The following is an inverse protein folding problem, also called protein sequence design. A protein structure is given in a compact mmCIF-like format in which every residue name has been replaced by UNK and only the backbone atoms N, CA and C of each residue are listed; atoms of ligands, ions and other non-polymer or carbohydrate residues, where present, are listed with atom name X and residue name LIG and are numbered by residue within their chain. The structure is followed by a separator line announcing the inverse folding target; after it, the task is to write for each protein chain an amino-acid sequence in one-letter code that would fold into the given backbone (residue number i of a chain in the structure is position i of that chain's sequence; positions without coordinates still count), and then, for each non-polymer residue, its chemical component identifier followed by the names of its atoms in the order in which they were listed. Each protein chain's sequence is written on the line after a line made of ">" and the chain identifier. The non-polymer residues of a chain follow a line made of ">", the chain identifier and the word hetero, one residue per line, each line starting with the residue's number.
data_IF_492310715816
#
_entry.id   IF_492310715816
#
_cell.length_a   1.000
_cell.length_b   1.000
_cell.length_c   1.000
_cell.angle_alpha   90.00
_cell.angle_beta   90.00
_cell.angle_gamma   90.00
#
_symmetry.space_group_name_H-M   'P 1'
#
loop_
_entity.id
_entity.type
_entity.pdbx_description
1 polymer ?
#
# COMPACT_ATOMS: atom_id res chain seq x y z
N UNK A 1 3.71 -23.21 9.01
CA UNK A 1 4.26 -23.00 8.23
C UNK A 1 4.00 -22.74 6.75
N UNK A 2 4.23 -21.03 6.42
CA UNK A 2 3.42 -20.92 4.66
C UNK A 2 4.07 -22.03 3.85
N UNK A 3 3.24 -22.56 3.20
CA UNK A 3 3.53 -23.11 1.82
C UNK A 3 3.84 -22.10 0.72
N UNK A 4 5.03 -21.40 0.68
CA UNK A 4 4.64 -20.74 -0.75
C UNK A 4 5.14 -21.48 -1.86
N UNK A 5 4.33 -21.75 -2.68
CA UNK A 5 4.06 -22.42 -3.88
C UNK A 5 4.59 -21.03 -5.22
N UNK A 6 5.47 -21.19 -5.58
CA UNK A 6 5.81 -20.41 -7.19
C UNK A 6 4.95 -20.72 -8.51
N UNK A 7 4.27 -19.78 -8.76
CA UNK A 7 3.84 -19.97 -9.83
C UNK A 7 4.32 -19.46 -11.29
N UNK A 8 4.47 -20.10 -12.64
CA UNK A 8 5.60 -19.79 -13.48
C UNK A 8 3.99 -19.17 -14.72
N UNK A 9 4.18 -17.74 -14.86
CA UNK A 9 2.99 -17.08 -15.68
C UNK A 9 3.40 -17.93 -17.73
N UNK A 10 3.18 -17.51 -18.19
CA UNK A 10 3.48 -18.06 -19.90
C UNK A 10 4.52 -16.89 -20.56
N UNK A 11 4.35 -15.56 -20.12
CA UNK A 11 5.13 -14.36 -20.37
C UNK A 11 6.95 -14.19 -20.18
N UNK A 12 7.16 -14.96 -19.18
CA UNK A 12 8.10 -15.38 -19.05
C UNK A 12 9.40 -13.99 -18.02
N UNK A 13 10.07 -14.08 -17.92
CA UNK A 13 10.49 -13.00 -16.81
C UNK A 13 11.24 -12.19 -17.75
N UNK A 14 11.47 -12.17 -19.08
CA UNK A 14 12.18 -10.70 -19.90
C UNK A 14 11.23 -10.22 -19.98
N UNK A 15 9.80 -10.37 -20.40
CA UNK A 15 8.52 -9.65 -20.29
C UNK A 15 8.38 -8.67 -19.08
N UNK A 16 8.42 -9.82 -18.36
CA UNK A 16 8.15 -8.74 -16.79
C UNK A 16 9.60 -7.84 -16.57
N UNK A 17 10.34 -8.16 -16.52
CA UNK A 17 11.57 -7.24 -16.86
C UNK A 17 11.52 -5.73 -17.70
N UNK A 18 10.48 -5.69 -19.06
CA UNK A 18 10.65 -4.16 -19.69
C UNK A 18 9.06 -4.15 -19.30
N UNK A 19 8.42 -4.20 -18.21
CA UNK A 19 7.32 -3.44 -17.90
C UNK A 19 7.84 -2.62 -16.87
N UNK A 20 7.29 -1.09 -17.58
CA UNK A 20 7.33 -0.21 -16.41
C UNK A 20 6.67 -0.36 -15.64
N UNK A 21 7.24 -0.44 -13.98
CA UNK A 21 6.24 -0.12 -12.87
C UNK A 21 5.41 0.55 -12.20
N UNK A 22 6.05 1.91 -12.88
CA UNK A 22 5.11 3.19 -12.92
C UNK A 22 3.76 2.97 -13.61
N UNK A 23 3.56 2.33 -14.68
CA UNK A 23 2.27 2.17 -15.42
C UNK A 23 1.36 0.76 -14.28
N UNK A 24 1.29 1.43 -13.66
CA UNK A 24 0.60 0.67 -12.61
C UNK A 24 -0.90 0.03 -13.73
N UNK A 25 -1.86 0.50 -14.20
CA UNK A 25 -3.18 0.19 -15.04
C UNK A 25 -2.37 -0.79 -16.01
N UNK A 26 -1.37 -0.59 -16.92
CA UNK A 26 -0.99 -1.87 -17.84
C UNK A 26 -0.67 -3.03 -16.87
N UNK A 27 0.04 -2.57 -16.19
CA UNK A 27 1.05 -3.66 -14.95
C UNK A 27 -0.32 -4.62 -14.42
N UNK A 28 -1.27 -4.27 -13.82
CA UNK A 28 -2.37 -5.01 -13.39
C UNK A 28 -3.02 -5.64 -14.01
N UNK A 29 -3.30 -4.97 -15.30
CA UNK A 29 -4.32 -5.55 -16.46
C UNK A 29 -3.36 -7.02 -17.07
N UNK A 30 -1.94 -6.83 -16.86
CA UNK A 30 -1.05 -7.37 -17.63
C UNK A 30 -1.16 -8.69 -16.61
N UNK A 31 -0.99 -8.70 -15.28
CA UNK A 31 -1.09 -9.67 -14.25
C UNK A 31 -1.93 -10.38 -13.88
N UNK A 32 -3.57 -9.52 -14.08
CA UNK A 32 -4.79 -10.26 -13.85
C UNK A 32 -4.79 -11.19 -15.15
N UNK A 33 -4.08 -11.31 -16.45
CA UNK A 33 -4.47 -11.58 -17.90
C UNK A 33 -3.30 -13.16 -17.54
N UNK A 34 -2.44 -13.17 -16.83
CA UNK A 34 -1.15 -13.82 -16.69
C UNK A 34 -2.09 -14.81 -15.94
N UNK A 35 -2.71 -14.65 -14.89
CA UNK A 35 -2.90 -15.41 -13.96
C UNK A 35 -4.20 -15.63 -13.56
N UNK A 36 -5.22 -15.47 -14.62
CA UNK A 36 -6.22 -15.31 -15.16
C UNK A 36 -7.63 -14.68 -14.07
N UNK A 37 -7.44 -13.49 -13.27
CA UNK A 37 -8.08 -13.43 -12.03
C UNK A 37 -8.94 -12.32 -12.73
N UNK A 38 -10.03 -12.64 -12.02
CA UNK A 38 -11.28 -11.58 -12.38
C UNK A 38 -11.08 -10.49 -11.28
N UNK A 39 -10.59 -10.21 -10.66
CA UNK A 39 -10.56 -9.25 -9.53
C UNK A 39 -9.79 -8.88 -8.63
N UNK A 40 -9.82 -7.84 -7.77
CA UNK A 40 -9.12 -7.53 -6.91
C UNK A 40 -7.48 -7.42 -6.32
N UNK A 41 -6.76 -6.63 -7.53
CA UNK A 41 -5.46 -6.76 -7.73
C UNK A 41 -5.00 -5.33 -6.82
N UNK A 42 -4.24 -5.31 -5.48
CA UNK A 42 -3.84 -4.09 -4.78
C UNK A 42 -2.57 -4.45 -5.32
N UNK A 43 -2.13 -3.20 -6.23
CA UNK A 43 -0.10 -2.98 -5.75
C UNK A 43 0.33 -2.02 -4.61
N UNK A 44 1.00 -2.42 -4.25
CA UNK A 44 2.02 -2.15 -3.35
C UNK A 44 3.43 -1.97 -3.46
N UNK A 45 3.83 -0.24 -3.91
CA UNK A 45 4.38 -0.08 -4.48
C UNK A 45 5.69 0.41 -2.66
N UNK A 46 6.70 -0.52 -2.87
CA UNK A 46 7.46 0.40 -2.26
C UNK A 46 9.47 0.48 -2.41
N UNK A 47 9.23 1.65 -2.58
CA UNK A 47 10.08 1.96 -2.71
C UNK A 47 11.01 2.66 -1.74
N UNK A 48 12.46 1.86 -1.28
CA UNK A 48 13.50 2.46 -0.67
C UNK A 48 14.30 3.35 -0.63
N UNK A 49 13.70 4.57 -0.15
CA UNK A 49 14.81 5.83 -0.04
C UNK A 49 15.66 5.89 1.09
N UNK A 50 16.12 5.05 1.77
CA UNK A 50 17.39 4.91 2.86
C UNK A 50 18.96 4.82 2.09
N UNK A 51 19.88 5.82 2.58
CA UNK A 51 20.82 5.34 2.32
C UNK A 51 21.25 4.53 2.19
N UNK A 52 22.04 3.94 1.16
CA UNK A 52 22.66 2.95 0.36
C UNK A 52 24.00 2.09 0.75
N UNK A 53 24.26 2.70 2.22
CA UNK A 53 25.42 1.66 3.12
C UNK A 53 25.10 0.71 3.86
N UNK A 54 23.88 0.95 3.90
CA UNK A 54 22.88 -0.21 4.83
C UNK A 54 22.71 -1.66 4.03
N UNK A 55 23.05 -3.00 4.40
CA UNK A 55 22.66 -3.96 3.72
C UNK A 55 21.49 -4.42 3.43
N UNK A 56 20.93 -5.01 2.06
CA UNK A 56 19.87 -5.32 2.28
C UNK A 56 18.82 -6.12 3.00
N UNK A 57 20.08 -7.26 3.90
CA UNK A 57 19.53 -7.91 4.72
C UNK A 57 19.02 -7.36 5.51
N UNK A 58 19.38 -6.07 6.26
CA UNK A 58 18.61 -5.67 7.67
C UNK A 58 18.03 -5.09 7.57
N UNK A 59 17.24 -4.59 6.33
CA UNK A 59 15.72 -3.11 6.17
C UNK A 59 14.86 -3.84 5.19
N UNK A 60 14.31 -4.81 5.99
CA UNK A 60 13.24 -5.53 5.83
C UNK A 60 12.03 -4.67 6.50
N UNK A 61 11.30 -4.29 5.65
CA UNK A 61 9.79 -3.52 5.69
C UNK A 61 9.03 -4.20 6.20
N UNK A 62 8.16 -4.52 7.62
CA UNK A 62 7.01 -5.93 7.24
C UNK A 62 5.92 -4.91 7.00
N UNK A 63 5.00 -5.26 6.35
CA UNK A 63 3.84 -4.67 5.63
C UNK A 63 2.78 -5.77 6.19
N UNK A 64 1.73 -5.47 6.50
CA UNK A 64 0.65 -6.16 7.52
C UNK A 64 -0.70 -6.36 6.77
N UNK A 65 -1.13 -6.89 5.93
CA UNK A 65 -2.55 -6.72 4.92
C UNK A 65 -3.28 -8.32 5.64
N UNK A 66 -4.75 -8.40 5.85
CA UNK A 66 -5.29 -9.87 6.50
C UNK A 66 -5.31 -10.47 4.94
N UNK A 67 -4.92 -9.98 4.35
CA UNK A 67 -5.25 -11.05 2.63
C UNK A 67 -4.15 -11.79 2.57
N UNK A 68 -2.71 -11.72 2.67
CA UNK A 68 -2.19 -12.48 3.26
C UNK A 68 -2.14 -13.72 3.61
N UNK A 69 -3.39 -13.93 4.08
CA UNK A 69 -3.93 -15.44 5.04
C UNK A 69 -3.98 -16.30 3.61
N UNK A 70 -4.50 -15.73 2.56
CA UNK A 70 -4.81 -16.55 1.31
C UNK A 70 -5.41 -15.79 -0.18
N UNK A 71 -3.40 -15.46 -0.82
CA UNK A 71 -3.79 -14.58 -1.68
C UNK A 71 -2.44 -14.94 -2.14
N UNK A 72 -2.41 -15.05 -4.13
CA UNK A 72 -0.78 -14.67 -4.84
C UNK A 72 -0.15 -13.42 -4.79
N UNK A 73 1.42 -13.20 -4.73
CA UNK A 73 2.08 -12.47 -4.66
C UNK A 73 2.88 -12.45 -5.62
N UNK A 74 2.64 -11.25 -6.79
CA UNK A 74 3.34 -11.09 -8.00
C UNK A 74 4.24 -10.38 -7.82
N UNK A 75 5.53 -10.70 -7.60
CA UNK A 75 6.77 -9.59 -7.41
C UNK A 75 7.33 -9.40 -8.66
N UNK A 76 7.12 -8.29 -9.02
CA UNK A 76 7.57 -7.27 -10.43
C UNK A 76 9.33 -7.08 -10.25
N UNK A 77 9.86 -6.44 -8.92
CA UNK A 77 11.37 -6.19 -8.60
C UNK A 77 10.87 -6.44 -7.61
N UNK A 78 12.52 -6.44 -6.68
CA UNK A 78 12.90 -6.20 -5.63
C UNK A 78 12.82 -7.53 -4.88
N UNK A 79 12.71 -7.61 -3.92
CA UNK A 79 12.84 -9.02 -3.04
C UNK A 79 11.73 -8.95 -1.94
N UNK A 80 11.20 -9.89 -1.48
CA UNK A 80 9.94 -10.44 -0.48
C UNK A 80 10.29 -11.37 0.42
N UNK A 81 10.36 -10.97 2.00
CA UNK A 81 10.78 -11.93 2.86
C UNK A 81 9.76 -12.63 3.55
N UNK A 82 9.52 -13.96 3.53
CA UNK A 82 8.11 -14.78 4.10
C UNK A 82 8.65 -15.39 4.98
N UNK A 83 7.85 -15.32 6.18
CA UNK A 83 8.83 -16.11 7.87
C UNK A 83 8.69 -17.54 7.26
N UNK A 84 9.90 -18.38 7.70
CA UNK A 84 10.13 -19.92 7.69
C UNK A 84 10.31 -20.28 6.38
N UNK A 85 10.30 -19.44 5.08
CA UNK A 85 10.79 -19.33 3.86
C UNK A 85 11.90 -19.03 3.23
N UNK A 86 12.27 -17.65 4.20
CA UNK A 86 13.08 -16.74 3.64
C UNK A 86 12.84 -15.78 2.82
N UNK A 87 14.10 -15.32 1.71
CA UNK A 87 14.09 -14.13 0.68
C UNK A 87 13.67 -14.67 -0.50
N UNK A 88 12.34 -14.39 -0.99
CA UNK A 88 12.28 -14.98 -2.27
C UNK A 88 12.74 -13.39 -3.37
N UNK A 89 13.81 -13.71 -4.23
CA UNK A 89 14.40 -12.60 -5.09
C UNK A 89 14.25 -12.81 -6.94
N UNK A 90 13.28 -13.57 -6.92
CA UNK A 90 13.12 -13.82 -8.40
C UNK A 90 12.04 -12.95 -8.96
N UNK A 91 12.05 -12.09 -9.65
CA UNK A 91 10.65 -11.18 -10.30
C UNK A 91 10.09 -12.17 -11.33
N UNK A 92 8.84 -11.37 -11.85
CA UNK A 92 8.09 -12.10 -13.15
C UNK A 92 7.34 -13.39 -12.42
N UNK A 93 7.05 -13.36 -11.36
CA UNK A 93 6.51 -14.83 -10.89
C UNK A 93 5.50 -14.49 -10.17
N UNK A 94 4.17 -15.41 -9.56
CA UNK A 94 3.37 -15.27 -8.97
C UNK A 94 3.71 -16.42 -7.94
N UNK A 95 3.58 -16.19 -6.05
CA UNK A 95 3.71 -16.83 -5.33
C UNK A 95 2.38 -16.66 -4.20
N UNK A 96 2.42 -18.41 -3.81
CA UNK A 96 1.09 -18.56 -3.05
C UNK A 96 1.57 -18.29 -1.59
N UNK A 97 0.57 -17.42 -1.21
CA UNK A 97 0.99 -17.06 0.25
C UNK A 97 -0.35 -17.59 0.91
N UNK A 98 0.02 -18.31 2.10
CA UNK A 98 -1.04 -18.82 2.98
C UNK A 98 -0.49 -19.21 4.62
N UNK A 99 -1.36 -18.34 5.42
CA UNK A 99 -1.27 -18.18 6.78
C UNK A 99 -0.27 -17.46 7.29
N UNK A 100 -0.21 -16.36 6.62
CA UNK A 100 1.00 -15.31 7.00
C UNK A 100 0.15 -13.95 7.17
N UNK A 101 0.82 -13.25 8.32
CA UNK A 101 0.20 -11.97 8.82
C UNK A 101 0.84 -11.11 8.35
N UNK A 102 2.19 -11.09 7.75
CA UNK A 102 2.86 -10.10 7.36
C UNK A 102 3.49 -10.78 6.82
N UNK A 103 4.11 -9.71 5.58
CA UNK A 103 5.40 -9.88 4.42
C UNK A 103 6.54 -9.18 4.81
N UNK A 104 7.47 -9.21 4.65
CA UNK A 104 9.01 -8.46 4.17
C UNK A 104 9.10 -8.09 3.13
N UNK A 105 9.59 -6.93 3.00
CA UNK A 105 9.64 -6.07 1.51
C UNK A 105 11.03 -5.32 1.64
N UNK A 106 11.91 -6.06 0.82
CA UNK A 106 13.42 -4.95 1.00
C UNK A 106 14.13 -5.14 -0.35
N UNK A 107 14.75 -3.71 -0.17
CA UNK A 107 14.91 -3.01 -1.20
C UNK A 107 14.14 -2.32 -2.33
N UNK A 108 14.23 -1.70 -3.46
CA UNK A 108 13.34 -1.05 -4.14
C UNK A 108 11.92 -2.10 -4.58
N UNK A 109 11.03 -2.27 -4.17
CA UNK A 109 10.19 -3.65 -4.09
C UNK A 109 9.04 -3.62 -4.62
N UNK A 110 8.48 -3.69 -6.01
CA UNK A 110 7.38 -3.55 -6.59
C UNK A 110 6.64 -5.17 -6.35
N UNK A 111 5.34 -5.27 -5.95
CA UNK A 111 4.84 -6.17 -5.86
C UNK A 111 2.72 -6.03 -6.35
N UNK A 112 2.52 -6.93 -6.38
CA UNK A 112 0.65 -6.84 -6.81
C UNK A 112 0.24 -7.99 -6.01
N UNK A 113 -0.83 -8.39 -5.14
CA UNK A 113 -1.40 -8.47 -4.38
C UNK A 113 -2.62 -9.00 -5.05
N UNK A 114 -2.97 -10.80 -5.35
CA UNK A 114 -4.09 -11.31 -5.97
C UNK A 114 -4.91 -11.73 -4.38
N UNK A 115 -6.18 -11.37 -4.23
CA UNK A 115 -7.13 -12.18 -3.56
C UNK A 115 -7.24 -13.29 -3.60
N UNK A 116 -7.35 -14.36 -2.93
CA UNK A 116 -7.47 -15.74 -3.43
C UNK A 116 -8.74 -16.43 -2.60
N UNK A 117 -10.14 -17.12 -2.75
CA UNK A 117 -10.85 -17.50 -2.02
C UNK A 117 -11.83 -16.47 -1.60
N UNK A 118 -11.92 -16.98 0.18
CA UNK A 118 -13.09 -15.95 0.66
C UNK A 118 -12.62 -15.02 1.28
N UNK A 119 -10.98 -14.46 1.16
CA UNK A 119 -10.59 -13.34 1.25
C UNK A 119 -10.72 -12.54 0.15
N UNK A 120 -11.45 -12.82 -1.02
CA UNK A 120 -11.35 -11.74 -2.20
C UNK A 120 -12.44 -10.89 -1.69
N UNK A 121 -12.05 -9.46 -2.07
CA UNK A 121 -12.72 -8.09 -1.52
C UNK A 121 -12.48 -7.73 -0.15
N UNK A 122 -11.94 -8.48 0.64
CA UNK A 122 -11.55 -8.53 1.95
C UNK A 122 -10.79 -7.12 2.31
N UNK A 123 -9.18 -6.81 1.94
CA UNK A 123 -8.48 -5.80 1.95
C UNK A 123 -8.24 -4.89 1.71
N UNK A 124 -9.33 -4.62 -0.08
CA UNK A 124 -9.80 -3.34 -0.58
C UNK A 124 -11.21 -2.91 0.25
N UNK A 125 -11.93 -3.73 1.17
CA UNK A 125 -13.12 -3.08 1.74
C UNK A 125 -12.29 -2.53 3.42
N UNK A 126 -11.67 -3.58 3.69
CA UNK A 126 -10.39 -3.25 4.89
C UNK A 126 -9.34 -1.71 4.80
N UNK A 127 -9.31 -1.69 3.27
CA UNK A 127 -8.40 -0.38 3.08
C UNK A 127 -8.89 0.69 3.03
N UNK A 128 -10.34 0.47 1.85
CA UNK A 128 -11.31 1.93 2.19
C UNK A 128 -11.60 2.45 3.67
N UNK A 129 -12.26 1.24 4.83
CA UNK A 129 -12.67 1.82 6.12
C UNK A 129 -11.55 2.15 7.15
N UNK A 130 -10.21 1.81 6.88
CA UNK A 130 -8.52 2.53 7.28
C UNK A 130 -8.64 3.87 6.73
N UNK A 131 -8.41 4.25 5.27
CA UNK A 131 -8.84 5.54 4.76
C UNK A 131 -9.73 6.43 5.35
N UNK A 132 -11.26 5.58 5.43
CA UNK A 132 -12.27 6.69 5.90
C UNK A 132 -12.05 7.09 7.26
N UNK A 133 -11.41 6.04 8.05
CA UNK A 133 -11.10 6.55 9.34
C UNK A 133 -9.70 7.19 9.54
N UNK A 134 -8.92 7.02 8.97
CA UNK A 134 -7.53 8.21 8.84
C UNK A 134 -8.05 9.69 8.55
N UNK A 135 -8.95 9.66 7.39
CA UNK A 135 -9.75 10.94 6.77
C UNK A 135 -10.35 11.56 7.93
N UNK A 136 -11.52 11.07 8.60
CA UNK A 136 -12.31 10.98 9.74
C UNK A 136 -11.31 11.75 10.62
N UNK A 137 -9.88 10.95 11.23
CA UNK A 137 -9.23 11.50 12.51
C UNK A 137 -8.61 12.88 12.24
N UNK A 138 -7.79 13.07 10.89
CA UNK A 138 -7.34 14.41 10.33
C UNK A 138 -8.25 15.12 10.07
N UNK A 139 -9.45 15.39 9.94
CA UNK A 139 -10.52 16.13 9.68
C UNK A 139 -11.43 16.58 11.93
N UNK A 140 -10.89 15.59 12.48
CA UNK A 140 -11.34 15.70 13.74
C UNK A 140 -9.95 16.49 14.44
N UNK A 141 -8.78 16.37 14.14
CA UNK A 141 -7.52 17.12 14.51
C UNK A 141 -7.68 18.14 13.96
N UNK A 142 -8.11 18.57 13.28
CA UNK A 142 -8.14 20.22 12.23
C UNK A 142 -9.46 20.51 13.16
N UNK A 143 -10.25 19.90 13.43
CA UNK A 143 -11.46 20.85 13.93
C UNK A 143 -10.80 21.30 15.44
N UNK A 144 -10.50 19.99 16.31
CA UNK A 144 -9.91 20.79 17.34
C UNK A 144 -9.01 21.40 16.86
N UNK A 145 -7.95 21.57 16.08
CA UNK A 145 -7.00 22.86 16.67
C UNK A 145 -7.54 24.19 16.19
N UNK A 146 -8.38 23.42 14.93
CA UNK A 146 -8.88 25.52 15.03
C UNK A 146 -10.17 25.62 16.47
N UNK A 147 -10.85 25.03 17.06
CA UNK A 147 -10.90 25.43 18.00
C UNK A 147 -10.10 25.75 19.43
N UNK A 148 -8.95 25.52 19.48
CA UNK A 148 -7.83 26.01 20.41
C UNK A 148 -7.68 27.49 19.71
N UNK A 149 -7.66 27.65 18.28
CA UNK A 149 -7.49 29.08 17.34
C UNK A 149 -8.24 29.45 18.01
N UNK A 150 -9.54 29.48 18.09
CA UNK A 150 -10.56 30.09 18.06
C UNK A 150 -10.54 30.78 19.56
N UNK A 151 -10.12 30.03 20.39
CA UNK A 151 -9.96 30.17 21.60
C UNK A 151 -8.41 30.89 22.12
N UNK A 152 -7.80 31.02 21.62
CA UNK A 152 -6.83 31.19 21.78
C UNK A 152 -6.99 33.19 21.10
N UNK A 153 -7.62 33.63 19.97
CA UNK A 153 -7.97 34.40 19.26
C UNK A 153 -9.00 35.38 19.84
N UNK A 154 -9.85 34.61 21.00
CA UNK A 154 -10.78 35.07 21.74
C UNK A 154 -10.12 35.69 22.69
N UNK A 155 -9.40 35.09 23.47
CA UNK A 155 -8.68 35.38 24.76
C UNK A 155 -7.16 36.39 24.61
N UNK A 156 -6.91 36.47 23.62
CA UNK A 156 -5.74 37.99 23.09
C UNK A 156 -6.47 39.08 22.91
N UNK A 157 -8.03 38.94 23.17
CA UNK A 157 -8.73 40.25 22.61
C UNK A 157 -8.78 40.57 20.79
N UNK A 158 -8.11 39.98 19.77
CA UNK A 158 -8.09 40.17 18.70
C UNK A 158 -9.14 39.72 17.57
N UNK A 159 -10.17 40.11 18.16
CA UNK A 159 -11.51 39.99 17.36
C UNK A 159 -11.46 41.57 16.83
N UNK A 160 -11.27 41.62 15.47
CA UNK A 160 -10.97 42.32 14.63
C UNK A 160 -12.57 42.75 14.35
N UNK A 161 -12.87 43.63 14.85
CA UNK A 161 -14.62 44.27 14.25
C UNK A 161 -14.84 44.24 13.13
N UNK A 162 -16.20 43.84 12.75
CA UNK A 162 -16.46 43.91 11.07
C UNK A 162 -16.68 45.83 10.97
N UNK A 163 -15.99 45.94 10.30
CA UNK A 163 -16.44 47.43 9.45
C UNK A 163 -17.66 47.84 9.32
N UNK A 164 -18.26 48.15 9.84
CA UNK A 164 -19.95 48.37 9.44
C UNK A 164 -19.62 49.77 8.59
N UNK A 165 -19.08 49.43 7.46
CA UNK A 165 -19.21 50.76 5.95
C UNK A 165 -20.92 51.17 6.31
N UNK A 166 -20.98 52.49 7.09
CA UNK A 166 -22.17 53.05 6.82
C UNK A 166 -22.16 53.19 5.18
N UNK A 167 -22.96 53.10 4.80
CA UNK A 167 -23.40 54.08 3.13
C UNK A 167 -24.76 54.80 3.21
N UNK A 168 -24.38 55.83 3.33
CA UNK A 168 -25.68 57.25 3.69
C UNK A 168 -26.10 57.41 1.97
N UNK A 169 -27.66 57.23 2.03
CA UNK A 169 -27.51 57.74 0.78
C UNK A 169 -29.12 58.65 1.27
#
# INVERSE_FOLDING_TARGET
>A
MPVTRKIVGPRGTAFWSSVDPDDIRALREAVKEEFRRSEGVQDIHFNHSGPDHIPPTIRNIRVSFDCFRHCLVFLLRGALFIEGQGMVIEPGYAYEIKDEEWIGLGGNTTILVMEEGEMKGVCSRNLKVKQEKILAEQEEARRKENQVWNRVLTKSGLRKQPERSQCRS
#
